data_IF_097835914980
#
_entry.id   IF_097835914980
#
_cell.length_a   1.000
_cell.length_b   1.000
_cell.length_c   1.000
_cell.angle_alpha   90.00
_cell.angle_beta   90.00
_cell.angle_gamma   90.00
#
_symmetry.space_group_name_H-M   'P 1'
#
loop_
_entity.id
_entity.type
_entity.pdbx_description
1 polymer ?
#
# COMPACT_ATOMS: atom_id res chain seq x y z
N UNK A 1 -28.54 11.77 -20.06
CA UNK A 1 -27.34 12.67 -19.66
C UNK A 1 -27.73 13.19 -18.12
N UNK A 2 -29.48 13.53 -18.50
CA UNK A 2 -29.43 15.00 -17.12
C UNK A 2 -29.33 14.22 -15.59
N UNK A 3 -30.35 13.18 -15.22
CA UNK A 3 -29.78 12.53 -14.40
C UNK A 3 -28.29 11.91 -13.58
N UNK A 4 -27.45 11.65 -14.07
CA UNK A 4 -26.09 11.36 -13.54
C UNK A 4 -25.89 12.79 -12.55
N UNK A 5 -25.95 14.20 -13.82
CA UNK A 5 -25.84 15.27 -13.34
C UNK A 5 -26.54 15.69 -11.76
N UNK A 6 -27.88 15.99 -12.10
CA UNK A 6 -28.71 15.86 -11.03
C UNK A 6 -28.16 15.38 -9.57
N UNK A 7 -27.83 13.46 -9.56
CA UNK A 7 -27.11 13.12 -8.35
C UNK A 7 -26.33 13.47 -8.10
N UNK A 8 -25.05 13.60 -8.81
CA UNK A 8 -23.56 14.43 -9.02
C UNK A 8 -23.95 15.61 -7.92
N UNK A 9 -24.70 16.72 -8.63
CA UNK A 9 -25.28 17.67 -7.59
C UNK A 9 -25.41 17.55 -5.81
N UNK A 10 -26.56 16.60 -6.46
CA UNK A 10 -27.29 16.07 -4.94
C UNK A 10 -25.89 15.86 -3.88
N UNK A 11 -25.20 14.40 -4.47
CA UNK A 11 -24.26 13.96 -3.30
C UNK A 11 -23.11 15.04 -3.17
N UNK A 12 -22.60 16.28 -3.68
CA UNK A 12 -21.74 17.07 -3.36
C UNK A 12 -22.61 17.99 -2.49
N UNK A 13 -23.75 18.43 -2.94
CA UNK A 13 -24.60 19.17 -1.53
C UNK A 13 -24.88 18.05 -0.30
N UNK A 14 -24.51 17.00 -0.39
CA UNK A 14 -25.01 15.51 1.07
C UNK A 14 -24.03 15.53 1.72
N UNK A 15 -22.44 15.25 0.83
CA UNK A 15 -21.68 15.55 1.95
C UNK A 15 -20.84 17.21 2.33
N UNK A 16 -21.52 18.06 1.97
CA UNK A 16 -20.92 19.29 2.52
C UNK A 16 -22.17 19.61 4.20
N UNK A 17 -23.03 18.61 4.26
CA UNK A 17 -23.72 19.03 5.26
C UNK A 17 -23.29 18.42 6.83
N UNK A 18 -22.65 19.27 7.61
CA UNK A 18 -21.73 19.21 8.32
C UNK A 18 -22.93 18.90 10.14
N UNK A 19 -24.36 18.86 9.61
CA UNK A 19 -24.65 18.83 10.83
C UNK A 19 -25.21 17.09 11.04
N UNK A 20 -25.05 15.91 9.99
CA UNK A 20 -25.33 15.14 9.68
C UNK A 20 -24.18 13.94 9.76
N UNK A 21 -24.44 13.32 10.78
CA UNK A 21 -23.36 12.43 11.45
C UNK A 21 -22.79 11.43 9.89
N UNK A 22 -21.58 11.31 9.88
CA UNK A 22 -21.18 10.89 8.83
C UNK A 22 -21.47 9.43 8.28
N UNK A 23 -21.65 8.48 9.47
CA UNK A 23 -22.62 7.15 9.18
C UNK A 23 -24.04 7.52 8.27
N UNK A 24 -24.59 8.04 8.63
CA UNK A 24 -25.90 8.50 8.40
C UNK A 24 -25.63 9.04 6.64
N UNK A 25 -24.80 9.89 6.33
CA UNK A 25 -24.88 10.39 4.88
C UNK A 25 -24.08 9.23 4.21
N UNK A 26 -23.19 8.15 4.49
CA UNK A 26 -22.55 7.42 3.71
C UNK A 26 -23.60 6.17 3.35
N UNK A 27 -24.31 5.92 4.26
CA UNK A 27 -25.71 5.27 4.31
C UNK A 27 -26.55 5.51 3.09
N UNK A 28 -27.29 7.07 3.49
CA UNK A 28 -27.82 7.44 2.61
C UNK A 28 -27.64 8.07 0.95
N UNK A 29 -26.29 7.96 0.71
CA UNK A 29 -25.16 8.26 -0.56
C UNK A 29 -25.59 7.00 -1.06
N UNK A 30 -25.20 5.79 -0.15
CA UNK A 30 -25.22 4.31 -1.00
C UNK A 30 -26.67 3.86 -1.51
N UNK A 31 -27.82 4.07 -0.47
CA UNK A 31 -28.92 3.70 -1.19
C UNK A 31 -29.93 4.38 -1.73
N UNK A 32 -29.45 5.78 -2.23
CA UNK A 32 -29.93 6.64 -3.29
C UNK A 32 -28.99 6.05 -4.67
N UNK A 33 -27.64 6.27 -4.50
CA UNK A 33 -26.73 5.36 -5.51
C UNK A 33 -26.93 4.22 -6.12
N UNK A 34 -26.59 3.42 -5.13
CA UNK A 34 -26.85 1.90 -5.50
C UNK A 34 -26.76 1.33 -6.52
N UNK A 35 -26.94 1.00 -7.73
CA UNK A 35 -26.01 0.62 -8.67
C UNK A 35 -26.39 1.69 -9.97
N UNK A 36 -26.66 2.69 -9.80
CA UNK A 36 -26.73 3.50 -10.90
C UNK A 36 -25.29 4.30 -11.03
N UNK A 37 -25.37 3.43 -12.97
CA UNK A 37 -24.37 3.60 -13.54
C UNK A 37 -23.84 5.10 -13.83
N UNK A 38 -22.19 4.84 -13.88
CA UNK A 38 -21.36 6.36 -14.30
C UNK A 38 -21.47 7.41 -12.92
N UNK A 39 -21.33 7.13 -11.30
CA UNK A 39 -21.02 7.92 -10.48
C UNK A 39 -20.09 6.83 -9.76
N UNK A 40 -18.87 7.65 -9.46
CA UNK A 40 -17.58 6.86 -9.12
C UNK A 40 -17.57 7.34 -7.21
N UNK A 41 -17.55 5.77 -6.65
CA UNK A 41 -17.33 6.14 -5.24
C UNK A 41 -16.50 7.47 -4.85
N UNK A 42 -15.17 6.64 -5.81
CA UNK A 42 -13.58 7.82 -5.57
C UNK A 42 -14.07 9.01 -5.96
N UNK A 43 -14.68 9.35 -7.00
CA UNK A 43 -15.26 10.97 -6.87
C UNK A 43 -15.93 11.73 -5.83
N UNK A 44 -16.97 11.19 -5.18
CA UNK A 44 -17.72 11.25 -3.84
C UNK A 44 -16.73 11.43 -3.04
N UNK A 45 -15.89 10.24 -2.19
CA UNK A 45 -14.77 10.18 -1.58
C UNK A 45 -13.70 11.09 -1.27
N UNK A 46 -13.19 11.50 -3.00
CA UNK A 46 -12.48 12.99 -2.83
C UNK A 46 -13.33 14.15 -2.34
N UNK A 47 -14.85 14.18 -2.93
CA UNK A 47 -15.09 15.63 -2.51
C UNK A 47 -15.30 15.63 -1.18
N UNK A 48 -15.39 14.71 -0.47
CA UNK A 48 -15.88 14.57 1.09
C UNK A 48 -14.22 14.61 1.55
N UNK A 49 -13.32 14.16 1.37
CA UNK A 49 -11.70 14.62 1.76
C UNK A 49 -11.90 15.88 1.90
N UNK A 50 -11.96 16.74 0.66
CA UNK A 50 -12.01 18.32 0.37
C UNK A 50 -12.76 19.25 1.14
N UNK A 51 -13.93 18.79 1.63
CA UNK A 51 -14.94 18.93 2.69
C UNK A 51 -14.37 19.05 3.98
N UNK A 52 -12.60 18.24 4.23
CA UNK A 52 -12.56 18.44 5.63
C UNK A 52 -13.49 17.01 5.96
N UNK A 53 -13.70 15.94 5.63
CA UNK A 53 -14.30 15.11 6.47
C UNK A 53 -14.09 13.89 5.50
N UNK A 54 -12.83 12.95 6.64
CA UNK A 54 -12.22 12.15 6.58
C UNK A 54 -12.29 11.03 6.72
N UNK A 55 -13.38 11.04 7.69
CA UNK A 55 -14.09 9.45 8.28
C UNK A 55 -14.98 9.40 7.34
N UNK A 56 -15.79 10.02 6.37
CA UNK A 56 -16.80 10.17 5.83
C UNK A 56 -16.54 9.71 4.26
N UNK A 57 -15.61 10.05 3.93
CA UNK A 57 -14.44 10.05 2.77
C UNK A 57 -14.09 8.46 3.22
N UNK A 58 -13.40 8.25 3.80
CA UNK A 58 -13.26 6.42 3.88
C UNK A 58 -14.27 5.43 4.11
N UNK A 59 -14.83 5.93 4.83
CA UNK A 59 -16.40 5.36 4.55
C UNK A 59 -17.11 5.15 3.03
N UNK A 60 -17.12 6.09 2.15
CA UNK A 60 -17.88 5.96 0.85
C UNK A 60 -16.88 5.32 0.30
N UNK A 61 -15.99 5.24 0.41
CA UNK A 61 -14.85 4.95 -0.59
C UNK A 61 -14.83 2.78 -0.43
N UNK A 62 -15.03 2.76 0.48
CA UNK A 62 -14.97 1.12 1.08
C UNK A 62 -16.53 0.50 -0.04
N UNK A 63 -16.93 1.47 -0.96
CA UNK A 63 -18.34 1.45 -2.10
C UNK A 63 -17.43 1.35 -3.13
N UNK A 64 -16.39 1.71 -3.19
CA UNK A 64 -15.78 1.83 -4.79
C UNK A 64 -15.04 0.62 -4.91
N UNK A 65 -15.93 -0.38 -5.91
CA UNK A 65 -15.45 -1.91 -6.61
C UNK A 65 -13.82 -1.65 -7.05
N UNK A 66 -13.09 -0.61 -7.44
CA UNK A 66 -12.06 -0.80 -8.03
C UNK A 66 -11.13 -0.05 -6.99
N UNK A 67 -10.02 -1.31 -6.57
CA UNK A 67 -8.99 -0.95 -5.78
C UNK A 67 -7.92 -0.17 -6.08
N UNK A 68 -7.76 -0.14 -7.65
CA UNK A 68 -7.06 0.97 -8.09
C UNK A 68 -7.21 2.62 -7.68
N UNK A 69 -8.49 2.36 -7.71
CA UNK A 69 -8.68 4.27 -7.04
C UNK A 69 -9.64 4.13 -5.93
N UNK A 70 -9.50 2.83 -5.08
CA UNK A 70 -9.04 3.12 -3.81
C UNK A 70 -7.80 3.65 -2.90
N UNK A 71 -7.05 2.52 -3.40
CA UNK A 71 -5.47 2.71 -2.62
C UNK A 71 -4.63 4.15 -2.59
N UNK A 72 -4.90 5.24 -3.89
CA UNK A 72 -4.26 6.32 -3.92
C UNK A 72 -4.98 7.05 -3.18
N UNK A 73 -5.95 7.19 -3.07
CA UNK A 73 -6.98 8.46 -1.85
C UNK A 73 -6.53 7.81 -1.07
N UNK A 74 -6.49 6.82 -0.16
CA UNK A 74 -6.20 6.24 0.95
C UNK A 74 -5.12 6.41 1.49
N UNK A 75 -3.98 6.70 0.48
CA UNK A 75 -2.57 7.04 1.06
C UNK A 75 -2.48 8.52 0.78
N UNK A 76 -3.45 9.72 0.21
CA UNK A 76 -3.41 11.03 0.40
C UNK A 76 -4.18 11.25 1.66
N UNK A 77 -5.52 10.36 1.72
CA UNK A 77 -5.56 10.98 3.13
C UNK A 77 -5.17 10.45 4.52
N UNK A 78 -3.80 10.04 4.15
CA UNK A 78 -2.44 8.81 4.84
C UNK A 78 -2.90 7.89 5.80
N UNK A 79 -3.70 7.30 5.53
CA UNK A 79 -4.25 5.91 5.62
C UNK A 79 -3.40 5.11 5.11
N UNK A 80 -2.34 4.71 5.49
CA UNK A 80 -1.34 3.85 4.62
C UNK A 80 -1.26 2.61 5.15
N UNK A 81 -1.55 2.08 5.86
CA UNK A 81 -1.92 0.80 6.36
C UNK A 81 -3.29 0.20 5.55
N UNK A 82 -4.17 1.09 5.65
CA UNK A 82 -5.67 0.53 5.16
C UNK A 82 -5.42 0.50 3.75
N UNK A 83 -4.28 1.72 3.14
CA UNK A 83 -4.26 1.47 1.79
C UNK A 83 -3.36 -0.14 1.02
N UNK A 84 -2.29 -0.37 1.61
CA UNK A 84 -1.66 -1.78 1.87
C UNK A 84 -2.53 -3.02 2.07
N UNK A 85 -3.47 -3.27 2.98
CA UNK A 85 -4.61 -3.88 3.17
C UNK A 85 -5.01 -4.04 1.86
N UNK A 86 -5.59 -2.97 1.48
CA UNK A 86 -6.51 -3.20 0.62
C UNK A 86 -5.90 -3.57 -0.85
N UNK A 87 -4.50 -3.13 -0.92
CA UNK A 87 -3.87 -3.56 -2.37
C UNK A 87 -3.48 -4.69 -1.96
N UNK A 88 -3.28 -5.65 -1.04
CA UNK A 88 -2.80 -6.94 -0.81
C UNK A 88 -4.32 -7.35 -1.10
N UNK A 89 -5.83 -7.54 -0.51
CA UNK A 89 -6.90 -8.30 -0.76
C UNK A 89 -7.11 -7.71 -1.82
N UNK A 90 -6.94 -6.83 -3.13
CA UNK A 90 -6.85 -6.65 -4.52
C UNK A 90 -6.31 -8.13 -5.05
N UNK A 91 -5.13 -8.92 -4.35
CA UNK A 91 -4.38 -9.53 -5.33
C UNK A 91 -3.26 -9.23 -6.31
N UNK A 92 -3.33 -7.31 -6.87
CA UNK A 92 -3.09 -6.50 -7.83
C UNK A 92 -1.37 -6.29 -6.85
N UNK A 93 -0.61 -7.06 -7.86
CA UNK A 93 1.03 -6.90 -7.25
C UNK A 93 1.48 -5.48 -7.25
N UNK A 94 1.08 -4.99 -8.16
CA UNK A 94 1.77 -3.54 -8.68
C UNK A 94 1.33 -2.93 -7.51
N UNK A 95 -0.10 -2.48 -7.17
CA UNK A 95 -0.69 -1.97 -5.63
C UNK A 95 0.23 -2.13 -5.07
N UNK A 96 0.66 -3.32 -4.86
CA UNK A 96 1.31 -3.81 -3.61
C UNK A 96 2.29 -2.90 -3.29
N UNK A 97 2.91 -2.98 -4.77
CA UNK A 97 4.46 -2.20 -5.20
C UNK A 97 4.26 -0.45 -5.02
N UNK A 98 3.23 -0.30 -5.65
CA UNK A 98 2.85 1.13 -5.28
C UNK A 98 2.68 1.74 -3.72
N UNK A 99 1.96 0.95 -2.98
CA UNK A 99 1.62 0.93 -1.35
C UNK A 99 3.23 0.96 -0.81
N UNK A 100 4.13 0.11 -1.00
CA UNK A 100 5.64 -0.05 -0.56
C UNK A 100 6.02 0.92 -0.70
N UNK A 101 6.54 1.02 -2.45
CA UNK A 101 7.16 2.47 -2.60
C UNK A 101 7.01 3.87 -2.28
N UNK A 102 6.11 3.80 -1.90
CA UNK A 102 5.20 5.45 -1.32
C UNK A 102 5.46 4.82 0.35
N UNK A 103 5.27 4.03 0.91
CA UNK A 103 5.66 3.82 2.54
C UNK A 103 7.33 4.01 2.92
N UNK A 104 8.41 3.39 1.83
CA UNK A 104 9.66 3.52 2.11
C UNK A 104 10.37 5.26 1.50
N UNK A 105 9.28 6.15 1.03
CA UNK A 105 9.65 7.09 0.87
C UNK A 105 9.13 8.54 1.82
N UNK A 106 7.55 7.98 2.59
CA UNK A 106 7.23 8.71 3.58
C UNK A 106 7.98 8.08 5.38
N UNK A 107 8.18 7.01 5.27
CA UNK A 107 8.73 6.45 6.77
C UNK A 107 10.47 6.66 6.28
N UNK A 108 10.83 6.58 7.81
CA UNK A 108 12.61 6.41 8.25
C UNK A 108 12.64 4.99 7.64
N UNK A 109 14.17 4.56 7.56
CA UNK A 109 13.67 2.69 7.52
C UNK A 109 13.58 2.01 8.52
N UNK A 110 13.80 2.20 9.79
CA UNK A 110 12.77 1.61 10.76
C UNK A 110 11.45 1.13 10.74
N UNK A 111 10.52 2.21 10.87
CA UNK A 111 9.38 2.61 10.82
C UNK A 111 8.62 1.82 9.65
N UNK A 112 9.49 2.03 8.15
CA UNK A 112 9.01 0.81 7.25
C UNK A 112 9.22 -0.35 7.46
N UNK A 113 10.28 -1.11 7.71
CA UNK A 113 10.59 -2.08 8.08
C UNK A 113 9.80 -2.68 9.26
N UNK A 114 9.43 -2.20 10.25
CA UNK A 114 8.47 -2.68 11.48
C UNK A 114 6.94 -2.76 10.65
N UNK A 115 6.59 -1.45 9.55
CA UNK A 115 5.21 -1.78 9.07
C UNK A 115 5.21 -2.95 8.44
N UNK A 116 6.15 -3.22 7.37
CA UNK A 116 6.50 -4.88 6.25
C UNK A 116 6.31 -5.81 7.48
N UNK A 117 7.32 -5.93 8.51
CA UNK A 117 7.40 -7.17 9.06
C UNK A 117 5.74 -7.62 9.61
N UNK A 118 4.59 -6.31 10.14
CA UNK A 118 3.60 -6.62 9.99
C UNK A 118 2.51 -7.09 9.53
N UNK A 119 3.02 -7.03 7.91
CA UNK A 119 2.28 -7.77 6.65
C UNK A 119 3.24 -8.65 6.03
N UNK A 120 3.29 -9.80 6.16
CA UNK A 120 3.91 -10.54 5.25
C UNK A 120 4.04 -11.01 4.01
N UNK A 121 2.56 -10.67 3.93
CA UNK A 121 2.77 -10.63 1.89
C UNK A 121 3.40 -9.40 1.38
N UNK A 122 3.19 -8.40 1.73
CA UNK A 122 4.07 -7.08 1.52
C UNK A 122 5.63 -7.33 1.59
N UNK A 123 5.90 -7.49 2.80
CA UNK A 123 7.15 -8.39 2.88
C UNK A 123 8.23 -9.48 2.17
N UNK A 124 7.06 -10.04 1.85
CA UNK A 124 7.60 -11.35 0.81
C UNK A 124 7.77 -10.63 -0.59
N UNK A 125 7.16 -9.69 -1.04
CA UNK A 125 7.13 -8.74 -2.24
C UNK A 125 8.33 -7.96 -1.99
N UNK A 126 8.14 -6.82 -1.37
CA UNK A 126 9.56 -6.31 -1.44
C UNK A 126 10.65 -6.73 -1.12
N UNK A 127 11.09 -8.55 -0.10
CA UNK A 127 12.08 -9.14 -0.64
C UNK A 127 12.27 -9.60 -2.18
N UNK A 128 11.31 -9.72 -2.84
CA UNK A 128 11.51 -10.52 -4.47
C UNK A 128 12.40 -9.34 -4.98
N UNK A 129 11.55 -8.03 -4.88
CA UNK A 129 11.76 -6.31 -5.56
C UNK A 129 13.47 -6.43 -5.07
N UNK A 130 13.90 -6.20 -3.95
CA UNK A 130 15.16 -6.49 -3.20
C UNK A 130 16.23 -7.10 -3.87
N UNK A 131 15.88 -8.92 -4.92
CA UNK A 131 16.58 -9.71 -5.17
C UNK A 131 17.08 -8.98 -6.14
N UNK A 132 16.48 -7.80 -6.91
CA UNK A 132 16.89 -7.91 -8.05
C UNK A 132 17.65 -6.13 -7.71
N UNK A 133 16.83 -5.25 -7.28
CA UNK A 133 17.19 -4.21 -7.54
C UNK A 133 18.06 -3.65 -6.30
N UNK A 134 17.64 -4.06 -4.83
CA UNK A 134 18.69 -3.56 -3.57
C UNK A 134 19.49 -4.55 -2.65
N UNK A 135 20.39 -5.69 -3.38
CA UNK A 135 21.12 -6.69 -2.17
C UNK A 135 21.80 -6.21 -1.51
N UNK A 136 22.33 -5.26 -0.95
CA UNK A 136 21.80 -4.46 0.45
C UNK A 136 21.08 -4.73 1.35
N UNK A 137 20.11 -3.89 0.72
CA UNK A 137 18.93 -3.64 1.77
C UNK A 137 18.09 -5.43 1.73
N UNK A 138 18.22 -5.88 0.71
CA UNK A 138 17.95 -7.71 1.01
C UNK A 138 18.65 -8.07 2.12
N UNK A 139 19.88 -8.31 2.23
CA UNK A 139 20.93 -8.36 3.23
C UNK A 139 20.54 -8.45 4.90
N UNK A 140 20.21 -6.39 4.66
CA UNK A 140 19.73 -6.38 5.98
C UNK A 140 18.09 -6.88 6.76
N UNK A 141 17.83 -7.20 5.41
CA UNK A 141 16.18 -7.64 5.92
C UNK A 141 16.64 -9.02 6.65
N UNK A 142 17.65 -9.90 5.74
CA UNK A 142 17.80 -11.42 6.32
C UNK A 142 18.75 -11.36 7.52
N UNK A 143 19.47 -10.56 8.15
CA UNK A 143 20.08 -9.63 9.43
C UNK A 143 19.19 -9.50 10.53
N UNK A 144 18.11 -8.42 10.38
CA UNK A 144 17.20 -8.21 10.98
C UNK A 144 16.03 -9.88 11.27
N UNK A 145 15.83 -10.49 10.54
CA UNK A 145 15.03 -11.64 10.83
C UNK A 145 15.94 -12.54 11.11
N UNK A 146 16.86 -12.31 11.72
CA UNK A 146 17.62 -13.72 12.01
C UNK A 146 17.54 -14.91 11.23
N UNK A 147 17.65 -14.80 9.28
CA UNK A 147 17.68 -15.57 8.38
C UNK A 147 18.69 -16.09 8.09
N UNK A 148 19.62 -16.58 8.89
CA UNK A 148 20.76 -17.11 8.75
C UNK A 148 20.96 -17.83 7.51
N UNK A 149 20.14 -18.59 7.18
CA UNK A 149 19.93 -19.50 6.07
C UNK A 149 19.79 -18.56 4.72
N UNK A 150 18.99 -17.60 4.95
CA UNK A 150 19.50 -16.66 3.39
C UNK A 150 20.58 -15.64 3.39
N UNK A 151 20.99 -15.92 4.29
CA UNK A 151 22.68 -14.66 4.63
C UNK A 151 23.34 -15.86 4.21
N UNK A 152 23.81 -16.75 4.81
CA UNK A 152 24.53 -18.25 3.99
C UNK A 152 24.82 -17.78 2.66
N UNK A 153 23.11 -18.04 1.86
CA UNK A 153 22.42 -18.10 0.83
C UNK A 153 23.04 -17.40 -0.04
N UNK A 154 23.04 -16.09 0.50
CA UNK A 154 23.43 -15.04 -0.14
C UNK A 154 24.64 -14.75 -0.18
N UNK A 155 25.74 -14.81 0.62
CA UNK A 155 27.30 -14.68 0.60
C UNK A 155 27.72 -15.65 -0.35
N UNK A 156 27.39 -16.85 -0.50
CA UNK A 156 27.21 -17.70 -1.06
C UNK A 156 27.23 -17.41 -2.51
N UNK A 157 26.23 -16.49 -3.16
CA UNK A 157 25.71 -16.02 -4.50
C UNK A 157 26.95 -14.93 -4.99
N UNK A 158 27.44 -14.22 -3.92
CA UNK A 158 28.13 -12.85 -3.93
C UNK A 158 29.25 -13.50 -4.45
N UNK A 159 29.77 -14.46 -3.86
CA UNK A 159 31.23 -15.18 -3.99
C UNK A 159 30.83 -15.67 -5.48
N UNK A 160 30.10 -15.83 -6.00
CA UNK A 160 30.07 -16.56 -7.24
C UNK A 160 30.67 -15.10 -8.56
N UNK A 161 30.08 -13.90 -8.28
CA UNK A 161 30.19 -12.85 -8.85
C UNK A 161 31.58 -12.26 -8.38
N UNK A 162 32.42 -12.14 -7.34
CA UNK A 162 33.61 -11.85 -7.30
C UNK A 162 34.65 -11.84 -8.61
N UNK A 163 35.61 -11.59 -8.65
CA UNK A 163 36.25 -11.37 -10.00
C UNK A 163 37.97 -12.04 -9.35
N UNK A 164 38.30 -11.73 -7.59
CA UNK A 164 39.39 -12.18 -7.27
C UNK A 164 39.05 -13.33 -6.33
N UNK A 165 40.14 -13.73 -6.11
CA UNK A 165 39.80 -15.59 -5.37
C UNK A 165 39.83 -15.33 -3.85
N UNK A 166 40.39 -14.39 -3.37
CA UNK A 166 40.78 -13.88 -1.63
C UNK A 166 39.15 -13.05 -1.70
N UNK A 167 39.10 -12.62 -2.39
CA UNK A 167 37.73 -11.94 -2.35
C UNK A 167 36.21 -12.84 -2.48
N UNK A 168 36.42 -13.86 -3.27
CA UNK A 168 35.30 -15.43 -3.14
C UNK A 168 36.05 -15.93 -1.95
N UNK A 169 37.22 -16.02 -1.61
CA UNK A 169 36.94 -17.10 -0.34
C UNK A 169 36.92 -15.99 0.89
N UNK A 170 37.07 -14.61 1.16
CA UNK A 170 36.17 -13.98 2.05
C UNK A 170 34.81 -14.24 2.14
N UNK A 171 34.38 -14.11 0.92
CA UNK A 171 32.59 -14.15 0.60
C UNK A 171 31.94 -15.67 1.24
N UNK A 172 33.08 -16.26 0.80
CA UNK A 172 32.62 -18.34 1.39
C UNK A 172 32.63 -18.10 2.41
N UNK A 173 33.89 -17.44 3.58
CA UNK A 173 33.88 -18.02 5.08
C UNK A 173 32.77 -16.93 5.64
N UNK A 174 32.69 -15.46 4.95
CA UNK A 174 31.40 -15.20 5.62
C UNK A 174 30.03 -16.05 6.05
N UNK A 175 29.86 -16.66 4.87
CA UNK A 175 28.65 -17.67 4.25
C UNK A 175 28.73 -18.82 5.61
N UNK A 176 29.83 -19.34 6.26
CA UNK A 176 30.48 -20.39 7.23
C UNK A 176 29.74 -19.50 8.24
N UNK A 177 29.76 -18.30 8.18
CA UNK A 177 30.04 -17.77 10.12
C UNK A 177 28.82 -17.35 10.19
N UNK A 178 27.86 -17.52 9.19
CA UNK A 178 26.33 -17.17 9.34
C UNK A 178 25.36 -18.66 9.90
#
# INVERSE_FOLDING_TARGET
QGVSRVLKHWVCCKVEQKEEADEVIARTISLKLGDAAGISYSEIANKAYECGRTELAIKLLEFEPRSGEQVPLLLRMKRSQLALSKAIESGDTDLVYTVVTYLKNEMNRGDFFMTLRNQPVALSLYRQFCKHQEQDTLKDLFNQDDDHQELGNFYVKASYKEKRLEARMSSLQSAVDE
#
